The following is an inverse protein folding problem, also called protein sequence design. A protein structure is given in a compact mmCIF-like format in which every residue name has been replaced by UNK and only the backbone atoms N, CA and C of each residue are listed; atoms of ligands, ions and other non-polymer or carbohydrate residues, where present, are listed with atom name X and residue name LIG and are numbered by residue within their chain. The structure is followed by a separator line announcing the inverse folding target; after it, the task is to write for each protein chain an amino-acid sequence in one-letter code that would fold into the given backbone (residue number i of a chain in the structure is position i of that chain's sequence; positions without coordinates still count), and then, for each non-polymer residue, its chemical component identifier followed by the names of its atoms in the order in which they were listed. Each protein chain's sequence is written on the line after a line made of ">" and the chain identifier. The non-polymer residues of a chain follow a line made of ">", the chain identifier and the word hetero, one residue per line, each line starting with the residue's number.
data_IF_224910278971
#
_entry.id   IF_224910278971
#
_cell.length_a   1.000
_cell.length_b   1.000
_cell.length_c   1.000
_cell.angle_alpha   90.00
_cell.angle_beta   90.00
_cell.angle_gamma   90.00
#
_symmetry.space_group_name_H-M   'P 1'
#
loop_
_entity.id
_entity.type
_entity.pdbx_description
1 polymer ?
#
# COMPACT_ATOMS: atom_id res chain seq x y z
N UNK A 1 -3.98 -11.27 12.46
CA UNK A 1 -3.10 -12.58 11.97
C UNK A 1 -1.84 -11.36 11.56
N UNK A 2 -0.68 -11.65 12.62
CA UNK A 2 0.93 -10.56 11.67
C UNK A 2 1.02 -11.82 10.78
N UNK A 3 1.19 -11.55 9.53
CA UNK A 3 1.74 -12.32 8.43
C UNK A 3 3.30 -11.79 8.82
N UNK A 4 4.04 -12.52 9.70
CA UNK A 4 5.56 -12.62 9.06
C UNK A 4 5.80 -12.84 8.05
N UNK A 5 6.72 -12.28 7.70
CA UNK A 5 7.04 -12.36 6.25
C UNK A 5 7.47 -13.19 5.11
N UNK A 6 6.85 -14.05 4.94
CA UNK A 6 7.80 -14.74 3.73
C UNK A 6 7.75 -14.14 2.49
N UNK A 7 8.71 -13.45 2.28
CA UNK A 7 9.02 -13.11 0.97
C UNK A 7 8.04 -13.89 -0.13
N UNK A 8 7.05 -13.27 -0.95
CA UNK A 8 6.98 -13.93 -2.24
C UNK A 8 7.36 -12.89 -3.64
N UNK A 9 8.10 -13.72 -3.97
CA UNK A 9 8.48 -13.64 -5.08
C UNK A 9 7.40 -12.98 -6.64
N UNK A 10 6.39 -13.25 -6.48
CA UNK A 10 5.12 -13.04 -7.68
C UNK A 10 4.29 -11.98 -6.98
N UNK A 11 4.32 -11.72 -5.39
CA UNK A 11 4.08 -9.90 -5.34
C UNK A 11 5.25 -8.60 -5.12
N UNK A 12 6.44 -9.15 -5.21
CA UNK A 12 8.01 -8.48 -5.61
C UNK A 12 7.55 -8.28 -6.80
N UNK A 13 7.64 -8.92 -7.94
CA UNK A 13 7.36 -9.04 -9.32
C UNK A 13 6.06 -7.91 -9.68
N UNK A 14 4.75 -8.06 -8.98
CA UNK A 14 3.88 -6.87 -9.18
C UNK A 14 3.99 -5.73 -8.39
N UNK A 15 4.28 -5.46 -7.76
CA UNK A 15 5.07 -4.58 -6.89
C UNK A 15 5.90 -3.83 -8.02
N UNK A 16 6.94 -4.38 -8.66
CA UNK A 16 7.82 -3.63 -9.43
C UNK A 16 6.84 -3.22 -10.54
N UNK A 17 6.23 -4.47 -11.50
CA UNK A 17 5.87 -3.90 -12.61
C UNK A 17 4.85 -2.59 -12.43
N UNK A 18 4.06 -2.41 -11.21
CA UNK A 18 3.68 -1.35 -11.06
C UNK A 18 4.02 -0.07 -10.73
N UNK A 19 5.81 -0.21 -10.10
CA UNK A 19 6.40 1.00 -10.14
C UNK A 19 6.93 1.21 -11.55
N UNK A 20 7.45 0.25 -12.15
CA UNK A 20 7.60 0.60 -13.43
C UNK A 20 6.75 1.19 -14.44
N UNK A 21 5.20 1.08 -14.26
CA UNK A 21 4.19 1.59 -14.96
C UNK A 21 4.07 2.84 -14.66
N UNK A 22 4.26 3.26 -13.22
CA UNK A 22 3.66 4.50 -12.77
C UNK A 22 4.73 5.44 -13.14
N UNK A 23 6.03 4.89 -13.03
CA UNK A 23 7.47 5.84 -13.99
C UNK A 23 7.70 5.65 -14.79
N UNK A 24 6.91 4.76 -15.65
CA UNK A 24 7.40 4.73 -17.41
C UNK A 24 8.79 4.41 -17.49
N UNK A 25 9.40 3.88 -17.15
CA UNK A 25 11.04 3.24 -17.12
C UNK A 25 10.94 1.97 -16.48
N UNK A 26 11.76 1.14 -17.02
CA UNK A 26 11.96 -0.12 -16.69
C UNK A 26 12.83 -0.47 -15.28
N UNK A 27 12.97 -1.32 -14.46
CA UNK A 27 14.34 -1.54 -13.88
C UNK A 27 15.24 -1.86 -14.45
N UNK A 28 16.55 -1.85 -14.12
CA UNK A 28 18.13 -2.18 -14.85
C UNK A 28 18.33 -3.57 -14.51
N UNK A 29 17.88 -4.24 -15.91
CA UNK A 29 18.38 -5.41 -15.76
C UNK A 29 19.16 -6.16 -15.10
N UNK A 30 19.66 -7.19 -14.42
CA UNK A 30 20.06 -8.36 -13.46
C UNK A 30 20.59 -7.52 -12.21
N UNK A 31 19.85 -6.40 -11.70
CA UNK A 31 20.40 -5.44 -10.34
C UNK A 31 18.74 -6.46 -9.64
N UNK A 32 18.41 -6.60 -8.27
CA UNK A 32 18.12 -7.40 -7.24
C UNK A 32 16.82 -6.05 -7.16
N UNK A 33 15.07 -5.98 -6.36
CA UNK A 33 14.21 -5.38 -6.33
C UNK A 33 15.10 -4.22 -5.23
N UNK A 34 15.55 -4.73 -4.13
CA UNK A 34 15.76 -4.16 -3.09
C UNK A 34 16.96 -3.74 -3.29
N UNK A 35 17.67 -3.60 -4.41
CA UNK A 35 18.80 -3.05 -4.92
C UNK A 35 18.68 -1.52 -5.32
N UNK A 36 17.78 -1.50 -6.55
CA UNK A 36 17.33 -0.56 -6.89
C UNK A 36 16.25 0.71 -6.44
N UNK A 37 15.55 0.02 -5.35
CA UNK A 37 14.97 1.04 -4.81
C UNK A 37 15.41 1.38 -3.13
N UNK A 38 16.79 0.91 -2.75
CA UNK A 38 17.53 0.75 -1.85
C UNK A 38 17.91 2.48 -1.53
N UNK A 39 17.92 3.63 -2.28
CA UNK A 39 18.45 4.57 -2.03
C UNK A 39 17.38 6.06 -2.56
N UNK A 40 16.35 5.27 -2.44
CA UNK A 40 14.60 5.83 -2.26
C UNK A 40 14.66 7.37 -3.22
N UNK A 41 15.77 7.08 -4.28
CA UNK A 41 15.59 7.89 -5.22
C UNK A 41 13.98 7.53 -5.91
N UNK A 42 13.91 6.25 -6.54
CA UNK A 42 13.11 5.74 -7.48
C UNK A 42 11.71 6.00 -6.61
N UNK A 43 11.11 5.46 -5.64
CA UNK A 43 10.13 5.50 -4.52
C UNK A 43 9.85 7.06 -4.31
N UNK A 44 10.77 8.12 -4.38
CA UNK A 44 10.14 9.27 -3.90
C UNK A 44 9.93 10.24 -5.58
N UNK A 45 10.28 9.11 -6.62
CA UNK A 45 9.95 10.26 -8.24
C UNK A 45 8.50 9.05 -8.35
N UNK A 46 8.01 8.14 -7.52
CA UNK A 46 7.08 7.62 -7.49
C UNK A 46 5.95 8.30 -6.95
N UNK A 47 6.43 8.32 -5.44
CA UNK A 47 5.28 9.42 -4.82
C UNK A 47 5.15 10.50 -5.64
N UNK A 48 6.18 11.12 -6.41
CA UNK A 48 6.12 12.32 -6.97
C UNK A 48 5.05 12.38 -8.57
N UNK A 49 4.60 11.52 -8.79
CA UNK A 49 3.90 11.06 -9.92
C UNK A 49 2.26 10.59 -9.58
N UNK A 50 1.97 10.14 -8.02
CA UNK A 50 0.97 10.13 -7.77
C UNK A 50 0.38 11.46 -7.15
N UNK A 51 0.96 12.26 -6.66
CA UNK A 51 1.14 13.44 -5.31
C UNK A 51 2.12 14.29 -6.41
N UNK A 52 1.63 15.51 -7.54
CA UNK A 52 2.77 16.23 -8.22
C UNK A 52 3.20 16.99 -6.44
N UNK A 53 4.38 17.51 -6.17
CA UNK A 53 5.03 17.87 -4.99
C UNK A 53 5.09 17.32 -4.23
N UNK A 54 4.47 16.36 -4.14
CA UNK A 54 4.63 15.70 -2.49
C UNK A 54 6.48 15.37 -2.08
N UNK A 55 7.39 15.32 -2.77
CA UNK A 55 9.08 15.05 -2.39
C UNK A 55 9.22 16.22 -3.19
N UNK A 56 10.06 17.65 -2.53
CA UNK A 56 10.58 18.37 -3.23
C UNK A 56 11.81 18.37 -3.79
N UNK A 57 12.41 17.75 -3.00
CA UNK A 57 13.77 17.33 -2.83
C UNK A 57 14.10 15.68 -2.73
N UNK A 58 14.92 15.16 -4.01
CA UNK A 58 15.05 14.02 -3.91
C UNK A 58 16.88 13.72 -4.25
N UNK A 59 17.63 13.15 -3.34
CA UNK A 59 18.94 13.09 -3.34
C UNK A 59 19.44 11.97 -4.24
N UNK A 60 19.85 12.09 -5.66
CA UNK A 60 20.73 11.66 -6.49
C UNK A 60 21.87 11.28 -6.29
N UNK A 61 22.90 11.95 -5.25
CA UNK A 61 23.85 11.56 -5.12
C UNK A 61 24.78 12.26 -3.59
N UNK A 62 25.61 11.79 -3.13
CA UNK A 62 26.13 11.90 -1.86
C UNK A 62 26.19 10.56 -1.03
N UNK A 63 26.59 10.94 0.68
CA UNK A 63 26.68 9.14 0.96
C UNK A 63 25.16 8.53 1.54
N UNK A 64 25.62 7.80 2.78
CA UNK A 64 24.66 7.18 2.83
C UNK A 64 23.09 7.59 4.06
N UNK A 65 23.34 9.00 4.48
CA UNK A 65 22.48 9.26 5.11
C UNK A 65 21.63 10.81 3.98
N UNK A 66 21.93 11.13 2.87
CA UNK A 66 21.04 11.44 1.88
C UNK A 66 20.16 10.76 1.49
N UNK A 67 20.88 9.19 1.06
CA UNK A 67 19.72 8.17 0.82
C UNK A 67 18.71 7.83 1.59
N UNK A 68 19.11 7.84 3.42
CA UNK A 68 18.26 7.20 4.33
C UNK A 68 16.99 8.74 3.85
N UNK A 69 17.40 9.82 4.38
CA UNK A 69 16.52 11.43 4.24
C UNK A 69 15.36 10.43 3.29
N UNK A 70 15.84 10.40 1.58
CA UNK A 70 15.08 10.07 0.60
C UNK A 70 14.10 9.12 1.59
N UNK A 71 14.44 7.84 1.83
CA UNK A 71 12.83 6.45 2.31
C UNK A 71 12.30 7.37 3.52
N UNK A 72 13.04 8.57 4.40
CA UNK A 72 12.18 8.91 5.04
C UNK A 72 11.22 10.05 4.44
N UNK A 73 11.50 10.84 3.77
CA UNK A 73 11.11 11.69 2.86
C UNK A 73 9.45 10.97 2.52
N UNK A 74 9.99 9.73 1.32
CA UNK A 74 8.94 8.59 1.41
C UNK A 74 8.26 8.24 2.21
N UNK A 75 8.66 7.83 3.35
CA UNK A 75 7.32 7.22 4.53
C UNK A 75 6.71 8.80 5.02
N UNK A 76 7.34 9.71 5.04
CA UNK A 76 6.52 11.18 5.45
C UNK A 76 5.23 11.41 4.44
N UNK A 77 5.35 11.40 2.80
CA UNK A 77 5.00 11.15 2.03
C UNK A 77 3.42 10.48 1.92
N UNK A 78 4.04 9.00 2.25
CA UNK A 78 2.93 7.56 2.46
C UNK A 78 1.97 8.07 3.43
N UNK A 79 1.94 8.46 5.04
CA UNK A 79 1.14 9.19 5.54
C UNK A 79 0.45 10.26 5.19
N UNK A 80 0.86 11.00 4.60
CA UNK A 80 0.50 12.01 4.40
C UNK A 80 -0.61 11.74 3.12
N UNK A 81 -0.11 11.03 2.39
CA UNK A 81 -1.46 10.23 1.29
C UNK A 81 -2.56 9.39 2.12
N UNK A 82 -2.17 8.97 3.51
CA UNK A 82 -3.26 8.10 3.86
C UNK A 82 -3.07 7.30 3.72
N UNK A 83 -1.67 6.31 3.88
CA UNK A 83 -0.80 4.98 4.24
C UNK A 83 -1.64 4.70 5.92
N UNK A 84 -1.78 3.76 6.29
CA UNK A 84 -2.02 3.65 7.83
C UNK A 84 -0.26 3.54 8.55
N UNK A 85 0.05 4.07 9.34
CA UNK A 85 1.38 4.65 10.15
C UNK A 85 1.90 2.60 9.99
N UNK A 86 1.03 1.60 10.70
CA UNK A 86 0.95 0.48 11.16
C UNK A 86 1.68 -0.33 9.54
N UNK A 87 1.37 0.10 8.80
CA UNK A 87 1.20 -0.37 7.27
C UNK A 87 2.97 -0.03 6.53
N UNK A 88 3.18 1.56 7.17
CA UNK A 88 4.75 2.05 6.66
C UNK A 88 6.08 1.44 7.18
N UNK A 89 6.69 0.80 6.32
CA UNK A 89 8.02 0.04 6.54
C UNK A 89 9.00 1.40 7.26
N UNK A 90 10.24 0.76 8.15
CA UNK A 90 10.99 1.32 8.78
C UNK A 90 12.17 1.39 7.80
N UNK A 91 13.27 2.75 8.08
CA UNK A 91 14.06 2.93 7.28
C UNK A 91 15.06 1.37 6.76
N UNK A 92 15.44 0.67 8.32
CA UNK A 92 16.17 -0.15 8.34
C UNK A 92 15.60 -1.93 7.48
N UNK A 93 14.54 -1.67 7.47
CA UNK A 93 14.08 -2.87 6.53
C UNK A 93 14.42 -2.75 4.93
N UNK A 94 13.85 -1.34 4.56
CA UNK A 94 14.95 -1.50 3.02
C UNK A 94 16.31 -1.55 3.10
N UNK A 95 17.04 -0.24 3.72
CA UNK A 95 18.86 0.18 3.74
C UNK A 95 19.36 -1.34 4.43
N UNK A 96 18.90 -1.56 5.30
CA UNK A 96 19.79 -3.16 5.98
C UNK A 96 19.07 -4.53 5.03
N UNK A 97 18.45 -4.13 4.39
CA UNK A 97 17.22 -5.20 4.12
C UNK A 97 16.64 -6.57 4.82
N UNK A 98 16.65 -5.87 6.00
CA UNK A 98 16.16 -6.62 7.02
C UNK A 98 14.21 -7.20 7.09
N UNK A 99 13.79 -6.29 6.32
CA UNK A 99 11.86 -7.10 5.99
C UNK A 99 11.78 -6.46 4.62
N UNK A 100 12.33 -6.68 3.82
CA UNK A 100 11.83 -6.21 2.31
C UNK A 100 10.03 -6.69 2.00
N UNK A 101 9.97 -7.67 2.71
CA UNK A 101 8.54 -8.19 2.33
C UNK A 101 7.50 -7.25 3.12
N UNK A 102 7.70 -6.64 4.34
CA UNK A 102 7.25 -5.14 4.76
C UNK A 102 7.12 -3.96 4.11
N UNK A 103 8.11 -3.79 2.82
CA UNK A 103 8.68 -3.05 1.98
C UNK A 103 7.57 -3.25 0.95
N UNK A 104 7.65 -4.58 -0.04
CA UNK A 104 6.12 -4.46 -0.63
C UNK A 104 4.76 -4.54 -0.08
N UNK A 105 4.55 -5.18 1.28
CA UNK A 105 3.06 -5.19 1.90
C UNK A 105 2.77 -3.38 1.92
N UNK A 106 4.01 -2.40 2.40
CA UNK A 106 3.24 -1.03 2.04
C UNK A 106 3.21 -0.70 0.89
N UNK A 107 3.89 -1.27 -0.47
CA UNK A 107 3.88 -0.81 -1.45
C UNK A 107 2.16 -0.90 -2.25
N UNK A 108 1.86 -2.12 -1.58
CA UNK A 108 0.10 -2.92 -1.75
C UNK A 108 -0.51 -2.23 -0.75
N UNK A 109 -0.30 -1.40 0.49
CA UNK A 109 -1.28 -0.52 1.05
C UNK A 109 -1.17 0.51 0.36
N UNK A 110 -0.18 1.38 -0.68
CA UNK A 110 -0.28 2.60 -1.06
C UNK A 110 -1.31 2.34 -2.14
N UNK A 111 -1.35 0.89 -2.70
CA UNK A 111 -2.03 1.11 -4.18
C UNK A 111 -3.02 0.52 -4.12
N UNK A 112 -3.48 0.44 -2.62
CA UNK A 112 -4.47 0.18 -2.46
C UNK A 112 -5.07 1.63 -1.80
N UNK A 113 -4.49 2.58 -1.07
CA UNK A 113 -5.05 4.10 -0.65
C UNK A 113 -4.98 4.79 -2.06
N UNK A 114 -4.87 4.41 -3.31
CA UNK A 114 -5.00 5.44 -4.49
C UNK A 114 -6.46 5.02 -4.76
N UNK A 115 -7.03 4.15 -4.83
CA UNK A 115 -8.53 3.79 -4.63
C UNK A 115 -9.71 4.72 -4.30
N UNK A 116 -8.80 5.28 -2.81
CA UNK A 116 -10.02 6.33 -2.25
C UNK A 116 -9.35 8.14 -3.18
N UNK A 117 -8.80 8.43 -4.24
CA UNK A 117 -7.89 9.05 -4.97
C UNK A 117 -8.86 9.42 -5.92
N UNK A 118 -10.12 10.08 -6.49
CA UNK A 118 -10.51 9.88 -7.36
C UNK A 118 -9.70 10.82 -8.47
N UNK A 119 -8.57 11.45 -8.17
CA UNK A 119 -7.76 12.19 -9.13
C UNK A 119 -6.96 11.48 -9.71
N UNK A 120 -6.57 9.88 -8.66
CA UNK A 120 -5.74 9.38 -9.32
C UNK A 120 -6.34 8.13 -10.51
N UNK A 121 -5.80 8.28 -11.70
CA UNK A 121 -6.42 7.68 -12.75
C UNK A 121 -5.62 6.37 -13.85
N UNK A 122 -4.56 6.25 -12.99
CA UNK A 122 -3.29 5.24 -13.44
C UNK A 122 -3.37 3.79 -12.87
N UNK A 123 -2.30 3.00 -13.13
CA UNK A 123 -2.37 1.83 -12.55
C UNK A 123 -2.77 1.14 -10.79
N UNK A 124 -3.15 0.43 -10.15
CA UNK A 124 -3.59 0.67 -9.76
C UNK A 124 -2.76 -1.28 -8.85
N UNK A 125 -2.57 -1.19 -7.47
CA UNK A 125 -1.99 -2.33 -6.98
C UNK A 125 -2.64 -2.90 -5.89
N UNK A 126 -3.08 -4.42 -5.96
CA UNK A 126 -3.55 -4.93 -5.18
C UNK A 126 -5.16 -5.31 -5.01
N UNK A 127 -6.11 -5.81 -4.67
CA UNK A 127 -7.20 -5.82 -4.83
C UNK A 127 -8.54 -4.22 -4.65
N UNK A 128 -9.20 -4.46 -5.46
CA UNK A 128 -9.98 -3.00 -5.83
C UNK A 128 -10.68 -3.46 -4.14
N UNK A 129 -10.84 -2.05 -2.92
CA UNK A 129 -11.63 -2.41 -1.85
C UNK A 129 -12.81 -2.22 -2.95
N UNK A 130 -13.91 -3.79 -2.54
CA UNK A 130 -15.14 -3.45 -2.96
C UNK A 130 -15.99 -2.73 -2.28
N UNK A 131 -16.22 -1.63 -3.37
CA UNK A 131 -17.43 -0.91 -2.46
C UNK A 131 -18.46 -1.77 -2.37
N UNK A 132 -18.66 -0.77 -0.47
CA UNK A 132 -19.43 -1.82 0.21
C UNK A 132 -20.72 -1.59 -0.38
N UNK A 133 -21.42 -2.76 -0.61
CA UNK A 133 -21.88 -3.80 -1.04
C UNK A 133 -23.04 -2.94 0.30
N UNK A 134 -23.92 -1.90 -0.13
CA UNK A 134 -25.00 -1.12 1.07
C UNK A 134 -26.10 -2.14 1.16
N UNK A 135 -25.78 -3.40 2.08
CA UNK A 135 -26.82 -3.80 2.21
C UNK A 135 -27.60 -2.98 2.97
N UNK A 136 -29.03 -1.88 2.27
CA UNK A 136 -29.81 -1.53 2.90
C UNK A 136 -30.38 -3.09 3.30
N UNK A 137 -30.49 -3.22 4.54
CA UNK A 137 -31.30 -4.02 5.18
C UNK A 137 -32.57 -2.98 5.54
N UNK A 138 -33.47 -3.21 4.34
CA UNK A 138 -34.76 -2.49 4.64
C UNK A 138 -35.54 -3.02 6.39
N UNK A 139 -35.80 -2.00 6.91
CA UNK A 139 -36.57 -2.05 7.89
C UNK A 139 -37.70 -3.25 8.10
N UNK A 140 -38.14 -3.94 6.84
CA UNK A 140 -39.16 -4.93 6.74
C UNK A 140 -38.50 -6.47 7.58
N UNK A 141 -37.40 -6.59 6.89
CA UNK A 141 -36.55 -7.66 7.55
C UNK A 141 -36.39 -8.00 8.61
N UNK A 142 -36.07 -6.56 9.85
CA UNK A 142 -36.56 -6.85 11.40
C UNK A 142 -36.92 -7.09 11.91
N UNK A 143 -38.18 -6.66 11.54
CA UNK A 143 -39.86 -7.14 11.92
C UNK A 143 -40.34 -8.47 12.17
N UNK A 144 -39.97 -9.15 11.26
CA UNK A 144 -40.19 -10.95 11.18
C UNK A 144 -40.03 -11.35 11.83
N UNK A 145 -39.03 -11.27 12.54
CA UNK A 145 -38.46 -11.87 14.00
C UNK A 145 -39.35 -12.29 15.24
N UNK A 146 -40.31 -11.20 15.43
CA UNK A 146 -40.56 -11.19 16.60
C UNK A 146 -42.12 -11.78 16.87
N UNK A 147 -42.65 -12.81 16.48
CA UNK A 147 -43.77 -13.46 16.15
C UNK A 147 -43.40 -14.85 16.39
N UNK A 148 -42.87 -15.43 17.12
CA UNK A 148 -42.36 -16.82 17.82
C UNK A 148 -42.47 -16.94 18.67
N UNK A 149 -43.24 -16.83 20.12
CA UNK A 149 -42.70 -17.16 21.39
C UNK A 149 -44.14 -18.09 21.73
N UNK A 150 -44.14 -19.32 22.34
CA UNK A 150 -44.65 -20.43 22.19
C UNK A 150 -45.78 -20.31 23.08
N UNK A 151 -46.90 -20.68 22.81
CA UNK A 151 -47.95 -21.32 22.96
C UNK A 151 -47.96 -22.66 23.11
N UNK A 152 -47.66 -22.92 24.58
CA UNK A 152 -47.93 -24.67 24.67
C UNK A 152 -48.60 -24.61 26.14
N UNK A 153 -49.81 -24.76 26.02
CA UNK A 153 -50.95 -25.31 27.45
C UNK A 153 -51.28 -26.29 27.39
N UNK A 154 -50.97 -27.48 28.31
CA UNK A 154 -51.87 -27.86 29.03
C UNK A 154 -52.48 -29.36 27.78
N UNK A 155 -51.86 -30.81 28.29
CA UNK A 155 -52.85 -31.31 28.89
C UNK A 155 -52.49 -32.52 29.83
#
# INVERSE_FOLDING_TARGET
>A
AKLAGKRNPEQEREAQEWMETILGKKFPGGEAFEDVIRDGTVLCEMMNKLVPGAIAKINTSGGQFKMMENINNFQAALKNYGVDDQDVFQTVDLWEKKDIAQVVCTLFALGRTTYKHPEWSGPYLGPKPSDECKRDFTDEQLKAGQTIIGLQAGS
#
